data_IF_371458426834
#
_entry.id   IF_371458426834
#
_cell.length_a   1.000
_cell.length_b   1.000
_cell.length_c   1.000
_cell.angle_alpha   90.00
_cell.angle_beta   90.00
_cell.angle_gamma   90.00
#
_symmetry.space_group_name_H-M   'P 1'
#
loop_
_entity.id
_entity.type
_entity.pdbx_description
1 polymer ?
#
# COMPACT_ATOMS: atom_id res chain seq x y z
N UNK A 1 -31.34 -3.14 -40.96
CA UNK A 1 -30.07 -2.68 -40.84
C UNK A 1 -30.80 -2.08 -39.19
N UNK A 2 -29.75 -2.44 -38.27
CA UNK A 2 -30.20 -1.79 -37.11
C UNK A 2 -28.51 -0.69 -37.02
N UNK A 3 -28.66 0.64 -37.41
CA UNK A 3 -27.45 1.58 -36.26
C UNK A 3 -26.72 0.95 -35.26
N UNK A 4 -25.32 0.39 -35.46
CA UNK A 4 -25.20 0.37 -34.13
C UNK A 4 -25.11 1.75 -33.16
N UNK A 5 -25.46 1.25 -32.02
CA UNK A 5 -26.11 2.50 -31.27
C UNK A 5 -24.39 2.61 -30.83
N UNK A 6 -23.83 4.27 -30.91
CA UNK A 6 -22.34 4.80 -30.22
C UNK A 6 -22.82 4.61 -28.97
N UNK A 7 -21.92 3.69 -28.64
CA UNK A 7 -21.94 3.43 -27.04
C UNK A 7 -21.75 4.72 -26.47
N UNK A 8 -22.54 4.94 -25.26
CA UNK A 8 -22.77 6.58 -24.38
C UNK A 8 -21.19 6.67 -23.76
N UNK A 9 -20.64 7.37 -24.34
CA UNK A 9 -19.06 7.69 -23.49
C UNK A 9 -19.00 7.86 -22.27
N UNK A 10 -20.56 8.56 -21.90
CA UNK A 10 -20.93 9.23 -20.53
C UNK A 10 -20.84 8.05 -19.29
N UNK A 11 -21.52 6.67 -19.83
CA UNK A 11 -22.02 5.79 -18.82
C UNK A 11 -21.40 5.56 -17.59
N UNK A 12 -21.22 5.30 -16.39
CA UNK A 12 -20.33 4.62 -15.46
C UNK A 12 -19.52 3.63 -15.50
N UNK A 13 -18.20 3.31 -15.27
CA UNK A 13 -17.87 2.24 -15.50
C UNK A 13 -18.09 0.78 -15.11
N UNK A 14 -19.03 1.03 -13.95
CA UNK A 14 -19.42 -0.48 -13.64
C UNK A 14 -21.03 -0.91 -14.43
N UNK A 15 -21.83 0.01 -15.28
CA UNK A 15 -22.57 -0.40 -15.96
C UNK A 15 -22.11 -1.76 -17.12
N UNK A 16 -20.96 -1.71 -17.56
CA UNK A 16 -20.68 -2.52 -18.57
C UNK A 16 -20.42 -3.86 -17.94
N UNK A 17 -20.38 -4.11 -16.52
CA UNK A 17 -19.42 -5.49 -15.89
C UNK A 17 -20.82 -6.29 -16.18
N UNK A 18 -20.35 -7.94 -16.45
CA UNK A 18 -21.19 -8.97 -16.41
C UNK A 18 -21.36 -9.40 -14.23
N UNK A 19 -21.90 -10.40 -14.25
CA UNK A 19 -21.96 -10.52 -13.24
C UNK A 19 -20.72 -11.42 -12.72
N UNK A 20 -20.22 -12.15 -13.56
CA UNK A 20 -18.83 -12.47 -13.99
C UNK A 20 -18.25 -11.48 -13.41
N UNK A 21 -17.91 -10.54 -14.21
CA UNK A 21 -16.70 -9.30 -13.67
C UNK A 21 -17.23 -9.10 -12.69
N UNK A 22 -17.98 -8.37 -11.71
CA UNK A 22 -18.29 -8.45 -10.48
C UNK A 22 -17.53 -8.82 -9.67
N UNK A 23 -17.63 -10.43 -9.59
CA UNK A 23 -17.48 -11.44 -8.77
C UNK A 23 -15.81 -11.39 -9.00
N UNK A 24 -15.10 -11.55 -10.14
CA UNK A 24 -13.55 -11.03 -9.80
C UNK A 24 -13.08 -9.74 -9.59
N UNK A 25 -14.21 -8.65 -9.88
CA UNK A 25 -13.66 -7.52 -9.03
C UNK A 25 -13.85 -7.41 -7.14
N UNK A 26 -14.32 -8.10 -7.07
CA UNK A 26 -14.92 -7.93 -5.56
C UNK A 26 -13.72 -9.10 -4.98
N UNK A 27 -13.82 -9.98 -5.40
CA UNK A 27 -12.59 -10.90 -4.90
C UNK A 27 -11.43 -10.37 -4.82
N UNK A 28 -10.78 -9.71 -5.94
CA UNK A 28 -9.83 -9.16 -6.15
C UNK A 28 -9.49 -8.04 -5.14
N UNK A 29 -10.58 -6.86 -5.16
CA UNK A 29 -10.97 -5.87 -4.13
C UNK A 29 -10.88 -6.49 -2.48
N UNK A 30 -11.53 -7.51 -2.30
CA UNK A 30 -11.69 -8.28 -0.80
C UNK A 30 -10.38 -8.59 -0.36
N UNK A 31 -9.36 -9.17 -1.11
CA UNK A 31 -8.02 -9.70 -1.32
C UNK A 31 -7.04 -8.54 -1.20
N UNK A 32 -6.79 -7.85 -1.58
CA UNK A 32 -6.20 -6.14 -1.45
C UNK A 32 -6.53 -5.29 -0.05
N UNK A 33 -7.72 -5.50 0.44
CA UNK A 33 -8.58 -4.87 1.44
C UNK A 33 -7.75 -6.01 2.99
N UNK A 34 -8.03 -6.93 2.78
CA UNK A 34 -7.52 -7.82 4.07
C UNK A 34 -5.93 -7.72 4.08
N UNK A 35 -5.74 -8.01 2.74
CA UNK A 35 -4.26 -7.64 3.19
C UNK A 35 -3.88 -6.09 3.57
N UNK A 36 -4.34 -4.80 3.71
CA UNK A 36 -4.23 -3.59 4.01
C UNK A 36 -4.63 -4.22 5.79
N UNK A 37 -5.47 -4.27 5.78
CA UNK A 37 -5.85 -4.85 7.09
C UNK A 37 -4.55 -5.25 7.78
N UNK A 38 -4.59 -6.59 7.39
CA UNK A 38 -3.16 -7.31 8.25
C UNK A 38 -1.98 -6.26 8.28
N UNK A 39 -2.03 -5.83 7.47
CA UNK A 39 -0.32 -4.79 7.62
C UNK A 39 -0.29 -4.11 8.84
N UNK A 40 -2.12 -3.68 8.89
CA UNK A 40 -2.29 -2.27 9.84
C UNK A 40 -2.13 -2.57 10.83
N UNK A 41 -3.08 -3.85 11.06
CA UNK A 41 -3.07 -4.50 12.55
C UNK A 41 -2.06 -5.15 12.98
N UNK A 42 -0.80 -5.87 12.14
CA UNK A 42 0.50 -5.58 12.56
C UNK A 42 1.32 -4.75 13.25
N UNK A 43 1.16 -3.52 12.43
CA UNK A 43 2.26 -1.67 12.80
C UNK A 43 1.18 -1.81 14.34
N UNK A 44 0.26 -1.56 14.62
CA UNK A 44 -0.51 -1.79 15.53
C UNK A 44 -0.02 -2.15 16.76
N UNK A 45 -0.39 -3.87 16.78
CA UNK A 45 -0.11 -4.83 17.64
C UNK A 45 1.51 -4.91 18.10
N UNK A 46 2.17 -4.77 16.83
CA UNK A 46 3.86 -5.55 16.78
C UNK A 46 4.49 -4.65 18.25
N UNK A 47 4.43 -3.64 18.82
CA UNK A 47 4.90 -3.48 20.18
C UNK A 47 4.75 -4.25 21.34
N UNK A 48 3.07 -4.52 21.39
CA UNK A 48 2.45 -5.17 22.35
C UNK A 48 3.01 -6.86 22.47
N UNK A 49 3.37 -7.08 21.10
CA UNK A 49 3.65 -8.39 20.79
C UNK A 49 5.11 -8.63 21.23
N UNK A 50 5.87 -7.67 20.98
CA UNK A 50 7.21 -8.05 21.19
C UNK A 50 7.58 -7.57 22.93
N UNK A 51 6.86 -7.02 23.27
CA UNK A 51 6.95 -6.64 24.88
C UNK A 51 6.18 -8.04 25.33
N UNK A 52 5.67 -8.88 24.75
CA UNK A 52 5.07 -10.49 25.60
C UNK A 52 6.16 -11.34 24.97
N UNK A 53 6.81 -11.23 23.96
CA UNK A 53 7.54 -12.46 23.23
C UNK A 53 8.96 -11.96 23.81
N UNK A 54 9.54 -10.99 23.93
CA UNK A 54 10.86 -11.02 23.99
C UNK A 54 11.43 -10.92 25.57
N UNK A 55 12.68 -11.55 25.73
CA UNK A 55 13.06 -11.75 27.45
C UNK A 55 13.38 -10.40 27.87
N UNK A 56 13.20 -10.24 29.11
CA UNK A 56 13.40 -9.23 29.71
C UNK A 56 14.68 -8.22 29.56
N UNK A 57 14.38 -7.20 29.27
CA UNK A 57 15.80 -6.12 29.39
C UNK A 57 15.72 -5.73 27.82
N UNK A 58 15.29 -6.88 26.98
CA UNK A 58 15.50 -6.31 25.01
C UNK A 58 14.61 -4.91 25.17
N UNK A 59 14.49 -4.26 24.28
CA UNK A 59 14.01 -2.94 23.95
C UNK A 59 12.84 -3.56 23.01
N UNK A 60 11.30 -3.53 23.71
CA UNK A 60 10.44 -3.80 21.96
C UNK A 60 10.07 -2.95 20.84
N UNK A 61 10.43 -1.20 21.18
CA UNK A 61 10.36 -1.42 19.80
C UNK A 61 11.51 -1.14 18.91
N UNK A 62 12.37 -1.73 19.49
CA UNK A 62 14.30 -2.17 18.48
C UNK A 62 13.14 -2.92 17.66
N UNK A 63 12.93 -4.33 18.63
CA UNK A 63 12.52 -5.45 17.77
C UNK A 63 11.52 -5.42 17.04
N UNK A 64 10.22 -4.82 17.55
CA UNK A 64 9.24 -4.56 16.38
C UNK A 64 9.53 -3.81 14.91
N UNK A 65 10.47 -2.64 15.07
CA UNK A 65 11.20 -2.15 14.20
C UNK A 65 11.96 -3.44 13.12
N UNK A 66 12.81 -4.18 13.77
CA UNK A 66 13.37 -5.66 13.15
C UNK A 66 12.41 -6.77 12.32
N UNK A 67 11.03 -6.91 13.29
CA UNK A 67 10.04 -8.10 12.76
C UNK A 67 9.19 -6.86 11.83
N UNK A 68 9.19 -5.66 11.74
CA UNK A 68 8.75 -4.72 10.53
C UNK A 68 9.68 -4.56 9.09
N UNK A 69 11.27 -4.69 9.21
CA UNK A 69 11.91 -5.07 8.41
C UNK A 69 12.00 -6.29 7.46
N UNK A 70 11.53 -7.32 8.60
CA UNK A 70 11.41 -8.85 7.93
C UNK A 70 10.38 -8.86 7.26
N UNK A 71 9.45 -8.44 8.12
CA UNK A 71 8.23 -8.36 7.10
C UNK A 71 7.83 -7.52 5.74
N UNK A 72 9.03 -6.97 6.06
CA UNK A 72 9.11 -5.91 4.46
C UNK A 72 10.13 -6.85 3.32
N UNK A 73 11.23 -7.49 4.03
CA UNK A 73 11.56 -8.41 2.84
C UNK A 73 11.13 -9.30 2.51
N UNK A 74 10.55 -10.22 3.22
CA UNK A 74 9.25 -11.02 2.82
C UNK A 74 8.33 -10.53 1.76
N UNK A 75 7.93 -9.29 2.02
CA UNK A 75 6.51 -8.67 0.68
C UNK A 75 7.45 -8.44 -0.48
N UNK A 76 8.66 -7.80 -0.16
CA UNK A 76 9.67 -7.72 -1.94
C UNK A 76 10.15 -8.64 -2.32
N UNK A 77 10.31 -10.12 -1.53
CA UNK A 77 10.38 -11.47 -1.78
C UNK A 77 9.17 -11.99 -2.78
N UNK A 78 8.15 -11.95 -2.14
CA UNK A 78 6.90 -12.63 -2.36
C UNK A 78 6.96 -12.01 -3.57
N UNK A 79 6.55 -10.57 -3.50
CA UNK A 79 5.99 -9.78 -4.98
C UNK A 79 6.77 -10.12 -6.20
N UNK A 80 8.27 -10.51 -6.11
CA UNK A 80 9.07 -10.74 -6.85
C UNK A 80 8.69 -12.06 -7.48
N UNK A 81 8.72 -13.24 -6.36
CA UNK A 81 8.42 -14.18 -7.02
C UNK A 81 7.00 -14.37 -7.24
N UNK A 82 5.45 -14.55 -6.59
CA UNK A 82 4.42 -14.78 -7.42
C UNK A 82 4.13 -13.64 -8.22
N UNK A 83 4.62 -12.35 -8.67
CA UNK A 83 4.64 -12.01 -9.77
C UNK A 83 5.30 -12.79 -11.03
N UNK A 84 5.76 -13.29 -11.14
CA UNK A 84 6.43 -14.40 -11.74
C UNK A 84 5.57 -15.58 -12.15
N UNK A 85 5.51 -16.21 -11.04
CA UNK A 85 4.64 -17.36 -10.86
C UNK A 85 3.31 -17.53 -11.33
N UNK A 86 2.53 -15.97 -10.90
CA UNK A 86 0.96 -15.73 -11.23
C UNK A 86 0.94 -15.45 -12.92
N UNK A 87 2.10 -14.99 -13.93
CA UNK A 87 2.52 -14.89 -15.24
C UNK A 87 2.27 -16.30 -15.79
N UNK A 88 3.19 -17.16 -14.95
CA UNK A 88 3.61 -19.17 -15.44
C UNK A 88 2.08 -20.07 -15.27
N UNK A 89 1.84 -19.91 -14.28
CA UNK A 89 0.51 -20.76 -13.80
C UNK A 89 -1.02 -20.42 -13.56
N UNK A 90 -0.84 -19.22 -13.46
CA UNK A 90 -1.86 -18.31 -13.76
C UNK A 90 -2.40 -17.43 -12.37
N UNK A 91 -2.86 -16.44 -12.90
CA UNK A 91 -3.26 -15.25 -11.73
C UNK A 91 -4.47 -15.67 -10.71
N UNK A 92 -5.93 -16.00 -11.18
CA UNK A 92 -6.67 -16.78 -10.09
C UNK A 92 -5.70 -17.78 -9.30
N UNK A 93 -5.13 -18.50 -9.58
CA UNK A 93 -4.60 -19.55 -8.70
C UNK A 93 -3.67 -18.71 -7.53
N UNK A 94 -2.46 -18.14 -8.40
CA UNK A 94 -1.57 -17.76 -7.96
C UNK A 94 -1.89 -16.94 -6.57
N UNK A 95 -2.81 -16.01 -6.85
CA UNK A 95 -3.80 -14.93 -5.89
C UNK A 95 -4.36 -15.98 -4.60
N UNK A 96 -5.04 -16.83 -5.21
CA UNK A 96 -5.75 -17.65 -3.55
C UNK A 96 -4.47 -18.72 -3.51
N UNK A 97 -3.37 -18.53 -3.74
CA UNK A 97 -2.39 -19.54 -3.12
C UNK A 97 -1.35 -17.95 -2.16
N UNK A 98 -1.01 -17.23 -2.47
CA UNK A 98 -0.70 -15.80 -1.69
C UNK A 98 -1.80 -15.54 -0.79
N UNK A 99 -3.22 -15.15 -0.99
CA UNK A 99 -4.28 -15.21 0.35
C UNK A 99 -4.08 -16.26 1.64
N UNK A 100 -3.72 -17.45 1.01
CA UNK A 100 -3.63 -18.34 1.79
C UNK A 100 -3.07 -18.54 2.82
N UNK A 101 -1.37 -17.93 2.13
CA UNK A 101 0.06 -18.16 2.77
C UNK A 101 -0.22 -16.99 3.71
N UNK A 102 -0.88 -15.86 3.38
CA UNK A 102 -0.93 -14.69 4.48
C UNK A 102 -1.50 -15.13 5.47
N UNK A 103 -2.65 -15.30 4.94
CA UNK A 103 -4.11 -15.76 6.23
C UNK A 103 -3.39 -16.60 7.35
N UNK A 104 -3.06 -16.99 7.07
CA UNK A 104 -2.33 -18.83 7.58
C UNK A 104 -1.24 -18.25 8.77
N UNK A 105 -0.28 -17.41 7.96
CA UNK A 105 0.88 -16.91 8.42
C UNK A 105 0.64 -16.10 9.30
N UNK A 106 -0.44 -14.68 8.98
CA UNK A 106 -0.98 -14.20 10.16
C UNK A 106 -1.51 -15.05 11.47
N UNK A 107 -2.56 -16.07 11.24
CA UNK A 107 -3.08 -16.33 12.47
C UNK A 107 -2.01 -17.47 13.12
N UNK A 108 -0.86 -18.17 12.30
CA UNK A 108 0.25 -18.23 13.33
C UNK A 108 0.76 -17.44 14.13
N UNK A 109 1.03 -16.05 13.66
CA UNK A 109 1.54 -15.35 14.79
C UNK A 109 1.05 -15.18 15.80
N UNK A 110 -0.31 -15.60 16.00
CA UNK A 110 -0.98 -15.21 17.78
C UNK A 110 -0.56 -16.27 18.59
N UNK A 111 0.09 -17.19 17.89
CA UNK A 111 0.69 -18.73 18.93
C UNK A 111 1.82 -18.54 18.64
N UNK A 112 2.51 -17.15 18.16
CA UNK A 112 3.94 -17.44 18.63
C UNK A 112 4.84 -17.13 20.21
N UNK A 113 5.62 -17.84 19.81
CA UNK A 113 6.05 -18.30 21.73
C UNK A 113 7.17 -17.78 21.96
N UNK A 114 8.22 -16.99 21.26
CA UNK A 114 8.84 -15.86 21.24
C UNK A 114 9.43 -14.90 19.54
N UNK A 115 10.71 -14.82 19.78
CA UNK A 115 10.78 -13.72 18.88
C UNK A 115 11.05 -14.60 17.28
N UNK A 116 11.87 -15.46 17.19
CA UNK A 116 11.86 -15.97 16.37
C UNK A 116 11.12 -16.58 15.29
N UNK A 117 10.07 -17.22 16.34
CA UNK A 117 9.21 -18.22 15.59
C UNK A 117 8.25 -16.11 14.95
N UNK A 118 7.95 -15.60 15.78
CA UNK A 118 7.33 -14.68 15.23
C UNK A 118 7.56 -13.89 13.88
N UNK A 119 9.04 -13.81 14.16
CA UNK A 119 9.79 -13.08 13.10
C UNK A 119 9.76 -14.33 11.57
N UNK A 120 9.63 -15.55 11.78
CA UNK A 120 9.45 -16.04 10.60
C UNK A 120 8.42 -16.37 10.13
N UNK A 121 6.85 -16.41 10.89
CA UNK A 121 5.49 -15.86 10.55
C UNK A 121 5.50 -14.97 9.87
N UNK A 122 6.12 -13.46 10.73
CA UNK A 122 6.17 -12.38 9.80
C UNK A 122 6.81 -11.95 8.25
N UNK A 123 7.78 -12.88 8.04
CA UNK A 123 8.38 -12.81 6.88
C UNK A 123 7.75 -13.45 5.94
N UNK A 124 7.12 -14.68 6.32
CA UNK A 124 5.95 -15.78 5.40
C UNK A 124 4.65 -14.95 5.13
N UNK A 125 4.21 -14.60 5.97
CA UNK A 125 2.94 -13.55 5.81
C UNK A 125 3.35 -12.31 4.66
N UNK A 126 4.81 -11.85 5.00
CA UNK A 126 5.32 -10.88 3.78
C UNK A 126 5.08 -11.51 2.61
N UNK A 127 5.78 -12.66 2.32
CA UNK A 127 5.80 -13.41 1.22
C UNK A 127 4.72 -13.52 0.19
N UNK A 128 3.68 -13.52 1.35
CA UNK A 128 1.95 -13.94 0.74
C UNK A 128 1.35 -12.54 0.52
N UNK A 129 1.45 -11.80 1.30
CA UNK A 129 1.31 -10.03 0.59
C UNK A 129 1.50 -9.41 -0.30
N UNK A 130 3.34 -9.96 -0.43
CA UNK A 130 3.79 -9.48 -1.46
C UNK A 130 3.21 -9.75 -3.17
N UNK A 131 2.52 -11.02 -3.17
CA UNK A 131 1.89 -11.42 -4.33
C UNK A 131 0.79 -10.42 -5.01
N UNK A 132 0.02 -10.24 -4.00
CA UNK A 132 -1.46 -9.54 -3.91
C UNK A 132 -1.73 -8.67 -4.43
N UNK A 133 -0.98 -7.38 -4.55
CA UNK A 133 -1.39 -6.44 -5.52
C UNK A 133 -0.72 -6.70 -6.91
N UNK A 134 0.11 -7.01 -7.13
CA UNK A 134 0.45 -7.45 -8.67
C UNK A 134 -0.49 -8.49 -9.75
N UNK A 135 -0.89 -9.36 -8.81
CA UNK A 135 -1.74 -10.67 -9.01
C UNK A 135 -3.56 -10.28 -9.16
N UNK A 136 -3.48 -9.32 -7.91
CA UNK A 136 -5.08 -8.51 -8.35
C UNK A 136 -5.28 -7.87 -9.43
N UNK A 137 -4.39 -6.96 -9.47
CA UNK A 137 -4.35 -5.37 -10.87
C UNK A 137 -4.29 -6.34 -11.85
N UNK A 138 -3.10 -7.51 -12.28
CA UNK A 138 -3.39 -8.25 -13.43
C UNK A 138 -4.45 -8.84 -13.18
N UNK A 139 -4.83 -9.54 -12.61
CA UNK A 139 -6.64 -10.78 -12.96
C UNK A 139 -7.59 -9.22 -13.52
N UNK A 140 -8.13 -8.18 -13.03
CA UNK A 140 -8.78 -7.39 -13.25
C UNK A 140 -8.73 -6.59 -14.33
N UNK A 141 -6.85 -6.51 -14.94
CA UNK A 141 -6.61 -5.64 -16.01
C UNK A 141 -7.20 -6.53 -17.26
N UNK A 142 -6.98 -7.75 -16.93
CA UNK A 142 -7.21 -9.08 -17.72
C UNK A 142 -8.59 -9.55 -18.00
N UNK A 143 -9.43 -9.63 -17.12
CA UNK A 143 -10.48 -9.96 -17.48
C UNK A 143 -11.94 -8.94 -17.39
N UNK A 144 -11.50 -7.32 -17.20
CA UNK A 144 -12.41 -6.30 -17.03
C UNK A 144 -12.73 -6.02 -18.77
N UNK A 145 -13.55 -5.25 -19.01
CA UNK A 145 -13.73 -4.72 -20.39
C UNK A 145 -12.45 -3.35 -20.88
N UNK A 146 -12.07 -3.12 -21.53
CA UNK A 146 -10.89 -1.75 -21.28
C UNK A 146 -11.61 -0.77 -20.79
N UNK A 147 -12.92 -0.30 -21.05
CA UNK A 147 -13.93 0.86 -20.62
C UNK A 147 -13.83 0.91 -19.43
N UNK A 148 -13.97 -0.39 -18.62
CA UNK A 148 -14.17 -0.67 -17.10
C UNK A 148 -12.85 -0.62 -16.25
N UNK A 149 -11.92 -1.01 -17.13
CA UNK A 149 -10.72 -1.47 -16.00
C UNK A 149 -9.80 0.13 -15.25
N UNK A 150 -9.71 1.06 -15.91
CA UNK A 150 -9.12 2.08 -14.99
C UNK A 150 -9.97 2.30 -13.78
N UNK A 151 -11.57 2.52 -14.27
CA UNK A 151 -12.52 2.78 -12.80
C UNK A 151 -11.98 1.65 -11.59
N UNK A 152 -12.29 0.67 -12.20
CA UNK A 152 -12.13 -0.86 -11.22
C UNK A 152 -10.71 -0.86 -10.65
N UNK A 153 -9.87 -0.30 -11.26
CA UNK A 153 -8.17 -0.60 -10.85
C UNK A 153 -8.27 0.77 -9.61
N UNK A 154 -8.73 1.73 -10.09
CA UNK A 154 -8.80 2.93 -9.40
C UNK A 154 -9.28 2.69 -7.96
N UNK A 155 -10.82 2.19 -7.87
CA UNK A 155 -11.54 1.34 -6.95
C UNK A 155 -11.14 0.62 -6.20
N UNK A 156 -10.55 -0.06 -6.93
CA UNK A 156 -9.81 -1.10 -6.19
C UNK A 156 -8.62 -0.53 -4.97
N UNK A 157 -8.08 -0.06 -5.56
CA UNK A 157 -6.62 0.78 -4.56
C UNK A 157 -7.28 1.48 -3.15
N UNK A 158 -8.63 2.46 -3.83
CA UNK A 158 -9.53 3.37 -3.00
C UNK A 158 -10.07 2.49 -1.46
N UNK A 159 -10.23 0.89 -1.78
CA UNK A 159 -10.70 0.30 -1.22
C UNK A 159 -9.59 -0.06 0.10
N UNK A 160 -9.04 -0.13 -0.22
CA UNK A 160 -7.41 -0.46 0.72
C UNK A 160 -7.67 0.65 2.12
N UNK A 161 -8.37 2.25 1.73
CA UNK A 161 -8.24 3.03 3.02
C UNK A 161 -9.02 1.99 4.09
N UNK A 162 -9.99 1.62 3.68
CA UNK A 162 -11.04 0.67 4.51
C UNK A 162 -10.10 -0.29 5.26
N UNK A 163 -9.59 -1.05 4.82
CA UNK A 163 -8.51 -1.85 5.69
C UNK A 163 -7.94 -1.46 6.35
N UNK A 164 -7.24 -0.06 6.35
CA UNK A 164 -6.78 0.71 7.53
C UNK A 164 -7.56 1.31 8.29
N UNK A 165 -8.59 1.65 8.39
CA UNK A 165 -9.53 2.17 8.96
C UNK A 165 -9.91 1.31 9.51
N UNK A 166 -10.64 -0.52 9.14
CA UNK A 166 -10.87 -1.30 9.75
C UNK A 166 -10.06 -1.93 11.01
N UNK A 167 -9.07 -1.63 10.64
CA UNK A 167 -7.75 -2.30 11.67
C UNK A 167 -7.66 -1.41 12.87
N UNK A 168 -7.89 0.19 12.80
CA UNK A 168 -8.22 1.51 13.81
C UNK A 168 -9.39 0.49 14.66
N UNK A 169 -10.05 0.53 14.04
CA UNK A 169 -11.76 -0.23 14.79
C UNK A 169 -11.26 -1.32 15.56
N UNK A 170 -10.79 -2.23 14.83
CA UNK A 170 -10.03 -3.38 15.77
C UNK A 170 -9.25 -3.39 16.86
N UNK A 171 -8.36 -2.41 16.88
CA UNK A 171 -7.83 -1.90 17.77
C UNK A 171 -7.91 -1.35 18.89
N UNK A 172 -8.94 -0.10 18.55
CA UNK A 172 -9.97 0.41 19.44
C UNK A 172 -10.95 -0.67 20.22
N UNK A 173 -11.45 -1.38 19.83
CA UNK A 173 -12.54 -2.54 20.38
C UNK A 173 -11.54 -3.57 20.67
N UNK A 174 -10.41 -4.08 20.76
CA UNK A 174 -9.30 -4.82 21.84
C UNK A 174 -9.16 -4.32 23.08
N UNK A 175 -8.69 -3.04 22.63
CA UNK A 175 -8.32 -1.77 23.79
C UNK A 175 -9.92 -2.00 25.05
N UNK A 176 -10.77 -1.45 24.15
CA UNK A 176 -12.19 -1.80 25.38
C UNK A 176 -12.50 -3.15 25.93
N UNK A 177 -12.48 -3.68 25.28
CA UNK A 177 -12.20 -5.64 25.75
C UNK A 177 -11.60 -5.92 26.88
N UNK A 178 -10.10 -5.22 27.19
CA UNK A 178 -8.97 -4.88 27.96
C UNK A 178 -9.42 -4.42 29.07
N UNK A 179 -10.17 -3.39 28.64
CA UNK A 179 -10.39 -2.37 29.61
C UNK A 179 -11.82 -2.88 30.86
N UNK A 180 -12.58 -3.91 30.10
CA UNK A 180 -13.70 -4.55 30.70
C UNK A 180 -13.20 -5.55 31.22
N UNK A 181 -11.70 -6.29 31.14
CA UNK A 181 -11.24 -7.37 31.95
C UNK A 181 -11.70 -8.40 30.86
N UNK A 182 -12.18 -8.98 30.11
CA UNK A 182 -12.61 -9.71 29.17
C UNK A 182 -11.50 -10.28 28.41
N UNK A 183 -10.08 -9.49 27.99
CA UNK A 183 -9.48 -9.97 27.86
C UNK A 183 -7.76 -9.43 28.64
N UNK A 184 -7.36 -11.12 28.77
CA UNK A 184 -5.83 -10.21 29.70
C UNK A 184 -4.88 -9.17 29.22
N UNK A 185 -4.41 -8.02 30.11
CA UNK A 185 -3.49 -6.87 29.45
C UNK A 185 -2.02 -8.14 29.01
N UNK A 186 -2.21 -7.50 27.84
CA UNK A 186 -0.46 -7.92 27.38
C UNK A 186 -1.00 -8.76 26.61
N UNK A 187 -2.18 -9.53 26.03
CA UNK A 187 -2.73 -10.33 25.15
C UNK A 187 -3.38 -9.88 23.83
N UNK A 188 -3.88 -8.87 23.88
CA UNK A 188 -4.46 -8.24 23.02
C UNK A 188 -4.20 -8.26 21.80
N UNK A 189 -2.88 -8.20 21.44
CA UNK A 189 -2.26 -8.48 20.38
C UNK A 189 -2.37 -9.48 19.82
N UNK A 190 -2.63 -10.90 20.41
CA UNK A 190 -3.09 -12.64 19.64
C UNK A 190 -3.89 -12.43 19.23
N UNK A 191 -5.46 -12.35 19.31
CA UNK A 191 -6.86 -11.60 19.03
C UNK A 191 -6.92 -10.95 17.44
N UNK A 192 -5.84 -9.82 17.94
CA UNK A 192 -6.14 -8.68 16.62
C UNK A 192 -5.35 -9.53 15.27
N UNK A 193 -4.27 -10.89 15.82
CA UNK A 193 -4.02 -11.50 14.52
C UNK A 193 -4.71 -12.37 14.03
N UNK A 194 -5.34 -13.28 15.38
CA UNK A 194 -6.50 -14.03 14.89
C UNK A 194 -7.99 -13.12 14.18
N UNK A 195 -8.07 -12.01 14.23
CA UNK A 195 -9.36 -11.09 13.59
C UNK A 195 -8.87 -10.81 12.19
N UNK A 196 -7.39 -10.70 12.00
CA UNK A 196 -7.17 -10.44 10.58
C UNK A 196 -7.23 -11.06 9.89
N UNK A 197 -6.64 -12.39 10.07
CA UNK A 197 -6.24 -13.79 9.73
C UNK A 197 -7.84 -14.21 8.64
N UNK A 198 -8.76 -14.25 10.01
CA UNK A 198 -9.95 -14.41 9.45
C UNK A 198 -11.09 -14.10 7.84
N UNK A 199 -10.95 -12.82 8.38
CA UNK A 199 -11.22 -12.38 6.79
C UNK A 199 -10.47 -12.79 5.56
N UNK A 200 -9.50 -12.54 6.19
CA UNK A 200 -8.27 -13.38 4.65
C UNK A 200 -8.53 -14.70 4.33
N UNK A 201 -8.85 -15.54 5.12
CA UNK A 201 -9.01 -17.12 5.10
C UNK A 201 -10.51 -17.25 4.48
N UNK A 202 -11.52 -16.29 4.78
CA UNK A 202 -12.45 -16.69 4.21
C UNK A 202 -12.14 -16.55 2.91
N UNK A 203 -11.60 -14.97 2.01
CA UNK A 203 -11.51 -14.98 1.02
C UNK A 203 -10.64 -16.34 0.14
N UNK A 204 -10.40 -16.81 1.18
CA UNK A 204 -9.83 -18.07 -0.07
C UNK A 204 -10.87 -18.91 -0.46
N UNK A 205 -12.06 -19.29 0.13
CA UNK A 205 -13.07 -20.28 0.08
C UNK A 205 -13.94 -19.64 -1.45
N UNK A 206 -13.47 -18.21 -1.46
CA UNK A 206 -14.49 -17.57 -2.92
C UNK A 206 -13.07 -17.42 -3.69
N UNK A 207 -12.21 -17.37 -3.60
CA UNK A 207 -11.03 -17.16 -4.76
C UNK A 207 -11.14 -18.46 -5.41
N UNK A 208 -11.18 -19.84 -4.27
CA UNK A 208 -11.20 -21.06 -5.21
C UNK A 208 -12.10 -21.16 -6.44
N UNK A 209 -13.22 -20.45 -6.56
CA UNK A 209 -13.76 -20.22 -7.67
C UNK A 209 -13.97 -19.08 -8.79
N UNK A 210 -12.56 -18.33 -8.61
CA UNK A 210 -11.92 -17.54 -9.86
C UNK A 210 -11.33 -18.58 -11.22
N UNK A 211 -11.91 -17.88 -12.15
CA UNK A 211 -11.05 -18.58 -13.00
C UNK A 211 -10.06 -17.90 -13.79
N UNK A 212 -9.30 -18.55 -14.71
CA UNK A 212 -7.98 -17.62 -15.04
C UNK A 212 -9.01 -16.78 -16.77
N UNK A 213 -7.96 -15.60 -16.27
CA UNK A 213 -8.41 -14.58 -17.91
C UNK A 213 -8.44 -15.35 -19.00
N UNK A 214 -9.71 -15.37 -19.95
CA UNK A 214 -9.70 -16.10 -21.19
C UNK A 214 -8.18 -15.49 -21.98
N UNK A 215 -7.86 -14.02 -21.70
CA UNK A 215 -6.51 -13.67 -22.30
C UNK A 215 -5.28 -13.98 -22.16
N UNK A 216 -5.47 -14.70 -20.95
CA UNK A 216 -4.12 -14.83 -19.79
C UNK A 216 -4.14 -16.35 -20.88
N UNK A 217 -5.50 -17.19 -20.66
CA UNK A 217 -5.68 -18.85 -21.15
C UNK A 217 -5.21 -18.96 -22.91
N UNK A 218 -5.87 -17.47 -23.28
CA UNK A 218 -5.44 -17.80 -25.05
C UNK A 218 -3.70 -17.60 -25.49
N UNK A 219 -3.28 -16.34 -24.72
CA UNK A 219 -2.04 -16.11 -24.79
C UNK A 219 -0.96 -17.04 -24.57
N UNK A 220 -1.27 -17.85 -23.16
CA UNK A 220 -0.74 -19.00 -22.65
C UNK A 220 -0.30 -20.18 -23.54
N UNK A 221 -1.48 -20.76 -24.44
CA UNK A 221 -1.78 -21.62 -25.47
C UNK A 221 -0.78 -20.83 -26.63
N UNK A 222 -1.18 -19.90 -27.30
CA UNK A 222 -0.42 -19.28 -28.45
C UNK A 222 1.13 -19.05 -28.10
N UNK A 223 1.87 -18.04 -26.90
CA UNK A 223 3.04 -18.51 -26.64
C UNK A 223 3.82 -20.26 -26.02
N UNK A 224 3.01 -20.43 -25.83
CA UNK A 224 3.20 -22.35 -25.47
C UNK A 224 3.94 -22.58 -27.25
N UNK A 225 3.09 -22.67 -27.75
CA UNK A 225 2.87 -23.40 -29.20
C UNK A 225 4.19 -22.32 -30.09
N UNK A 226 4.75 -21.07 -29.72
CA UNK A 226 5.85 -20.25 -29.91
C UNK A 226 7.22 -20.48 -29.24
N UNK A 227 7.28 -21.11 -28.33
CA UNK A 227 8.33 -21.43 -27.18
C UNK A 227 8.52 -20.07 -26.67
N UNK A 228 7.43 -18.94 -26.08
CA UNK A 228 7.99 -17.56 -25.75
C UNK A 228 7.47 -18.28 -23.83
N UNK A 229 8.58 -17.58 -23.65
CA UNK A 229 8.71 -17.68 -21.82
C UNK A 229 7.92 -16.31 -21.02
N UNK A 230 6.42 -17.49 -19.97
CA UNK A 230 6.06 -16.37 -19.55
C UNK A 230 6.87 -15.95 -18.22
N UNK A 231 6.44 -15.13 -17.54
CA UNK A 231 6.61 -14.50 -15.77
C UNK A 231 8.45 -14.58 -15.87
N UNK A 232 8.74 -14.12 -17.12
CA UNK A 232 10.45 -14.42 -17.41
C UNK A 232 10.94 -12.71 -17.02
N UNK A 233 11.74 -12.89 -15.68
CA UNK A 233 12.74 -11.51 -15.51
C UNK A 233 14.07 -11.33 -16.50
N UNK A 234 14.17 -12.53 -17.18
CA UNK A 234 15.08 -12.44 -18.66
C UNK A 234 13.98 -11.97 -19.74
N UNK A 235 13.42 -11.95 -19.72
CA UNK A 235 12.69 -11.34 -21.37
C UNK A 235 12.09 -9.82 -20.68
N UNK A 236 12.04 -9.71 -19.08
CA UNK A 236 11.32 -8.50 -18.86
C UNK A 236 12.71 -7.17 -18.94
N UNK A 237 13.69 -7.76 -18.22
CA UNK A 237 15.04 -6.99 -18.12
C UNK A 237 15.86 -7.08 -19.47
N UNK A 238 15.66 -7.81 -20.39
CA UNK A 238 16.85 -8.29 -21.23
C UNK A 238 16.21 -8.06 -22.69
N UNK A 239 15.01 -7.63 -23.01
CA UNK A 239 14.16 -6.86 -24.01
C UNK A 239 14.00 -5.52 -23.84
N UNK A 240 15.16 -4.68 -24.68
CA UNK A 240 14.54 -3.01 -24.93
C UNK A 240 13.25 -2.80 -24.43
N UNK A 241 12.18 -3.40 -25.56
CA UNK A 241 10.78 -2.97 -25.35
C UNK A 241 10.30 -2.77 -23.45
N UNK A 242 10.73 -4.13 -22.82
CA UNK A 242 10.06 -3.98 -21.55
C UNK A 242 11.36 -3.64 -20.74
N UNK A 243 12.71 -3.20 -20.78
CA UNK A 243 13.28 -2.89 -19.63
C UNK A 243 13.19 -1.21 -19.52
N UNK A 244 12.90 -0.81 -20.50
CA UNK A 244 12.59 0.84 -20.50
C UNK A 244 11.91 0.93 -19.48
N UNK A 245 10.28 0.69 -20.15
CA UNK A 245 9.48 0.44 -19.18
C UNK A 245 8.95 0.10 -17.65
N UNK A 246 9.76 -0.98 -17.32
CA UNK A 246 9.71 -1.74 -16.34
C UNK A 246 10.69 -0.58 -15.32
N UNK A 247 12.32 -0.47 -15.75
CA UNK A 247 13.08 0.69 -14.78
C UNK A 247 12.07 2.30 -14.56
N UNK A 248 11.81 2.66 -15.53
CA UNK A 248 10.48 3.92 -15.50
C UNK A 248 9.44 3.62 -14.39
N UNK A 249 8.39 2.74 -14.44
CA UNK A 249 8.05 2.32 -13.76
C UNK A 249 8.35 2.03 -12.50
N UNK A 250 9.43 1.42 -12.27
CA UNK A 250 10.41 0.98 -10.89
C UNK A 250 10.73 2.68 -10.51
N UNK A 251 11.32 3.30 -10.80
CA UNK A 251 11.50 4.55 -10.35
C UNK A 251 10.43 5.43 -10.21
N UNK A 252 9.50 5.50 -10.94
CA UNK A 252 7.64 6.06 -10.47
C UNK A 252 7.38 5.50 -9.19
N UNK A 253 7.59 4.35 -9.35
CA UNK A 253 7.14 3.35 -7.81
C UNK A 253 7.86 4.35 -6.77
N UNK A 254 9.32 4.47 -6.59
CA UNK A 254 10.17 4.29 -5.52
C UNK A 254 10.02 5.78 -5.46
N UNK A 255 9.71 6.98 -5.72
CA UNK A 255 9.38 8.31 -5.86
C UNK A 255 7.87 8.35 -4.84
N UNK A 256 7.03 7.51 -5.44
CA UNK A 256 5.71 7.88 -4.69
C UNK A 256 5.32 6.71 -3.08
N UNK A 257 6.43 5.85 -3.05
CA UNK A 257 6.94 5.16 -1.77
C UNK A 257 7.49 5.68 -1.06
N UNK A 258 8.53 6.16 -1.41
CA UNK A 258 9.61 7.37 -0.28
C UNK A 258 8.16 8.37 0.05
N UNK A 259 7.34 9.29 -1.08
CA UNK A 259 6.39 9.84 -0.42
C UNK A 259 5.57 9.41 0.82
N UNK A 260 5.22 8.27 0.94
CA UNK A 260 4.21 7.60 1.59
C UNK A 260 4.95 7.19 3.02
N UNK A 261 6.21 6.68 2.91
CA UNK A 261 6.75 5.17 3.49
C UNK A 261 7.67 6.33 4.09
N UNK A 262 8.36 7.16 3.48
CA UNK A 262 9.36 7.59 3.72
C UNK A 262 8.98 9.06 4.44
N UNK A 263 7.92 9.42 4.16
CA UNK A 263 7.86 11.09 4.64
C UNK A 263 6.33 10.92 5.76
N UNK A 264 5.04 10.52 4.94
CA UNK A 264 3.90 10.39 5.36
C UNK A 264 3.70 9.75 6.01
N UNK A 265 4.78 8.20 6.61
CA UNK A 265 4.32 8.22 7.51
C UNK A 265 4.99 8.36 8.86
N UNK A 266 5.59 9.31 8.65
CA UNK A 266 6.09 10.42 10.16
C UNK A 266 4.96 11.52 10.38
N UNK A 267 3.91 11.36 9.83
CA UNK A 267 2.77 12.58 10.11
C UNK A 267 2.31 12.39 11.48
N UNK A 268 1.83 11.36 11.76
CA UNK A 268 1.51 10.84 13.17
C UNK A 268 2.80 10.96 14.03
N UNK A 269 4.06 11.14 14.06
CA UNK A 269 4.59 11.52 14.93
C UNK A 269 4.75 12.76 15.20
N UNK A 270 4.68 13.94 13.97
CA UNK A 270 4.98 15.01 13.88
C UNK A 270 3.59 15.60 14.70
N UNK A 271 2.06 15.01 14.45
CA UNK A 271 0.85 14.99 15.47
C UNK A 271 1.17 15.28 17.04
N UNK A 272 1.74 13.86 17.17
CA UNK A 272 1.97 14.11 18.41
C UNK A 272 2.84 14.65 19.14
N UNK A 273 3.79 15.30 18.70
CA UNK A 273 4.67 16.38 19.07
C UNK A 273 4.58 17.28 19.54
N UNK A 274 3.34 18.01 18.00
CA UNK A 274 2.97 19.48 18.11
C UNK A 274 1.34 19.22 19.13
N UNK A 275 0.96 18.31 19.56
CA UNK A 275 -0.21 17.93 20.69
C UNK A 275 0.44 17.76 22.11
N UNK A 276 1.67 17.13 22.14
CA UNK A 276 2.35 16.88 23.18
C UNK A 276 2.79 18.88 23.61
N UNK A 277 3.63 19.15 23.01
CA UNK A 277 3.63 20.95 23.09
C UNK A 277 3.12 21.75 23.60
N UNK A 278 1.66 21.44 22.50
CA UNK A 278 0.48 22.33 23.45
C UNK A 278 -0.22 22.01 24.64
N UNK A 279 -0.15 20.73 24.87
CA UNK A 279 -0.65 20.20 26.35
C UNK A 279 -0.28 20.68 27.48
N UNK A 280 1.10 20.64 27.24
CA UNK A 280 2.24 21.48 28.08
C UNK A 280 2.11 22.76 28.22
N UNK A 281 2.14 23.33 27.15
CA UNK A 281 1.78 24.50 27.20
C UNK A 281 1.08 24.91 28.29
N UNK A 282 -0.41 24.40 28.01
CA UNK A 282 -1.60 24.55 28.89
C UNK A 282 -1.14 23.72 29.95
N UNK A 283 -0.53 23.50 30.56
CA UNK A 283 0.16 23.15 32.28
C UNK A 283 -1.00 22.01 32.38
N UNK A 284 -1.23 20.76 31.31
CA UNK A 284 -2.14 19.63 31.07
C UNK A 284 -0.66 18.80 32.32
N UNK A 285 -1.46 17.88 33.34
CA UNK A 285 -1.03 16.89 34.07
C UNK A 285 -0.21 15.63 32.60
N UNK A 286 0.59 14.91 32.69
CA UNK A 286 1.30 13.86 32.14
C UNK A 286 0.37 12.93 31.73
N UNK A 287 -0.37 12.32 32.20
CA UNK A 287 -1.43 11.39 32.03
C UNK A 287 -2.92 11.54 31.03
N UNK A 288 -2.81 13.12 31.30
CA UNK A 288 -3.68 13.85 29.88
C UNK A 288 -3.00 13.39 28.96
N UNK A 289 -1.71 14.18 29.09
CA UNK A 289 -1.22 14.88 27.83
C UNK A 289 -0.80 13.47 27.09
N UNK A 290 -0.46 11.91 27.59
CA UNK A 290 -0.23 11.07 27.15
C UNK A 290 -1.70 10.06 26.52
N UNK A 291 -2.61 10.37 26.71
CA UNK A 291 -4.02 10.30 26.49
C UNK A 291 -4.68 10.41 25.47
N UNK A 292 -4.36 12.12 25.52
CA UNK A 292 -4.82 13.29 24.32
C UNK A 292 -3.76 13.24 22.94
N UNK A 293 -2.69 13.40 23.47
CA UNK A 293 -1.61 12.55 22.24
C UNK A 293 -1.90 11.52 21.80
N UNK A 294 -2.09 10.22 21.81
CA UNK A 294 -2.22 8.80 21.68
C UNK A 294 -3.74 8.55 20.56
N UNK A 295 -4.64 9.86 21.37
CA UNK A 295 -5.99 10.02 20.68
C UNK A 295 -6.06 11.05 19.44
N UNK A 296 -5.19 11.99 19.02
CA UNK A 296 -4.97 12.84 18.23
C UNK A 296 -3.72 12.29 17.45
N UNK A 297 -3.23 11.07 17.59
CA UNK A 297 -2.61 10.17 16.32
C UNK A 297 -3.54 9.74 16.09
N UNK A 298 -4.01 9.07 16.62
CA UNK A 298 -5.33 8.07 16.25
C UNK A 298 -6.25 8.71 15.14
N UNK A 299 -6.80 9.84 15.43
CA UNK A 299 -7.80 10.98 14.68
C UNK A 299 -6.72 11.28 13.59
N UNK A 300 -5.84 11.58 13.43
CA UNK A 300 -4.88 11.57 12.15
C UNK A 300 -4.79 10.52 11.01
N UNK A 301 -4.96 8.86 12.00
CA UNK A 301 -4.94 8.00 11.33
C UNK A 301 -5.96 7.66 10.34
N UNK A 302 -7.24 8.10 10.93
CA UNK A 302 -8.51 8.47 10.10
C UNK A 302 -9.07 9.32 9.57
N UNK A 303 -8.74 10.05 9.43
CA UNK A 303 -8.61 11.76 8.54
C UNK A 303 -7.85 11.19 7.31
N UNK A 304 -6.51 10.83 7.86
CA UNK A 304 -5.69 10.78 6.63
C UNK A 304 -6.33 9.29 5.74
N UNK A 305 -6.65 8.54 6.49
CA UNK A 305 -7.37 7.73 5.14
C UNK A 305 -8.29 7.67 4.94
N UNK A 306 -9.26 8.40 5.32
CA UNK A 306 -10.74 9.13 4.46
C UNK A 306 -10.38 9.87 3.40
N UNK A 307 -9.16 10.96 3.42
CA UNK A 307 -8.65 12.16 2.73
C UNK A 307 -8.16 10.90 1.54
N UNK A 308 -7.17 9.52 1.80
CA UNK A 308 -6.68 8.91 0.95
C UNK A 308 -7.71 7.84 -0.28
N UNK A 309 -8.68 7.78 0.34
CA UNK A 309 -10.13 7.16 0.01
C UNK A 309 -10.59 8.05 -1.87
N UNK A 310 -11.16 9.46 -1.00
CA UNK A 310 -10.97 10.04 -1.84
C UNK A 310 -10.05 10.85 -3.39
N UNK A 311 -8.84 10.64 -2.48
CA UNK A 311 -7.60 11.18 -3.37
C UNK A 311 -7.74 10.07 -4.25
N UNK A 312 -7.73 8.74 -3.77
CA UNK A 312 -7.82 7.32 -5.10
C UNK A 312 -8.79 7.62 -5.98
N UNK A 313 -9.89 8.02 -5.32
CA UNK A 313 -11.06 8.33 -6.56
C UNK A 313 -10.47 9.62 -7.84
N UNK A 314 -10.46 10.08 -6.97
CA UNK A 314 -9.90 11.53 -7.78
C UNK A 314 -8.95 11.31 -8.65
N UNK A 315 -7.80 11.17 -8.46
CA UNK A 315 -6.66 10.72 -9.42
C UNK A 315 -7.26 9.91 -10.25
N UNK A 316 -7.99 8.66 -9.93
CA UNK A 316 -9.27 7.82 -11.01
C UNK A 316 -9.40 8.75 -11.93
N UNK A 317 -10.08 9.77 -11.62
CA UNK A 317 -10.70 10.37 -12.23
C UNK A 317 -10.35 11.53 -13.42
N UNK A 318 -9.23 11.85 -12.87
CA UNK A 318 -8.42 12.89 -13.45
C UNK A 318 -7.52 12.18 -14.71
N UNK A 319 -7.02 10.41 -14.31
CA UNK A 319 -5.71 9.60 -14.82
C UNK A 319 -6.87 9.06 -16.37
N UNK A 320 -7.96 9.00 -15.96
CA UNK A 320 -9.46 9.30 -17.04
C UNK A 320 -9.65 9.95 -17.89
N UNK A 321 -9.81 11.38 -18.06
CA UNK A 321 -9.85 12.45 -18.49
C UNK A 321 -8.92 13.36 -19.07
N UNK A 322 -7.32 13.37 -18.67
CA UNK A 322 -6.41 13.98 -18.87
C UNK A 322 -5.05 13.15 -19.31
N UNK A 323 -4.99 11.79 -18.99
CA UNK A 323 -4.44 10.97 -19.64
C UNK A 323 -3.62 10.73 -18.06
N UNK A 324 -2.71 9.69 -18.68
CA UNK A 324 -2.43 8.91 -17.34
C UNK A 324 -1.00 9.86 -16.67
N UNK A 325 -0.02 10.28 -18.05
CA UNK A 325 1.66 11.61 -17.60
C UNK A 325 0.80 12.84 -17.11
N UNK A 326 -0.23 12.83 -17.01
CA UNK A 326 -0.91 14.30 -17.19
C UNK A 326 -1.09 14.16 -15.70
N UNK A 327 -2.29 13.22 -15.11
CA UNK A 327 -2.47 12.57 -13.68
C UNK A 327 -1.31 12.30 -12.84
N UNK A 328 -0.61 11.82 -13.02
CA UNK A 328 0.84 11.26 -12.26
C UNK A 328 1.55 12.87 -12.39
N UNK A 329 1.83 14.02 -13.49
CA UNK A 329 2.72 14.73 -12.90
C UNK A 329 1.87 16.07 -12.42
N UNK A 330 0.92 16.08 -12.57
CA UNK A 330 -0.10 16.98 -11.41
C UNK A 330 -0.13 16.32 -10.02
N UNK A 331 0.08 14.84 -10.16
CA UNK A 331 0.12 14.41 -8.67
C UNK A 331 0.84 14.52 -7.80
N UNK A 332 2.35 13.86 -8.47
CA UNK A 332 3.37 14.69 -8.01
C UNK A 332 3.71 15.73 -7.89
N UNK A 333 3.85 17.06 -8.20
CA UNK A 333 3.48 18.17 -7.92
C UNK A 333 2.74 18.42 -6.49
N UNK A 334 1.52 18.08 -6.38
CA UNK A 334 0.74 18.72 -5.94
C UNK A 334 0.86 17.94 -4.60
N UNK A 335 1.07 16.66 -4.20
CA UNK A 335 1.84 15.74 -2.89
C UNK A 335 3.01 16.43 -2.71
N UNK A 336 4.18 16.56 -3.24
CA UNK A 336 5.32 17.30 -3.16
C UNK A 336 4.83 18.76 -2.26
N UNK A 337 3.87 19.80 -3.04
CA UNK A 337 3.56 21.09 -2.40
C UNK A 337 2.78 20.95 -1.04
N UNK A 338 1.89 20.02 -0.94
CA UNK A 338 1.40 19.42 0.21
C UNK A 338 1.53 19.18 1.45
N UNK A 339 2.78 18.00 1.04
CA UNK A 339 3.76 17.28 2.17
C UNK A 339 4.46 18.44 2.41
N UNK A 340 4.81 19.07 2.14
CA UNK A 340 5.70 20.36 2.55
C UNK A 340 4.74 21.82 3.39
N UNK A 341 3.83 21.91 2.69
CA UNK A 341 2.91 22.38 3.36
C UNK A 341 2.35 22.18 4.84
N UNK A 342 2.11 20.79 4.47
CA UNK A 342 1.68 19.46 5.99
C UNK A 342 2.42 20.15 6.98
N UNK A 343 4.07 19.50 6.63
CA UNK A 343 4.47 19.47 7.70
C UNK A 343 5.73 20.70 8.29
N UNK A 344 5.19 21.69 7.33
CA UNK A 344 6.09 23.46 7.89
C UNK A 344 4.15 24.15 8.32
N UNK A 345 3.25 24.09 7.87
CA UNK A 345 2.07 24.30 8.51
C UNK A 345 1.51 24.21 9.64
N UNK A 346 1.66 22.68 9.94
CA UNK A 346 0.78 21.96 10.91
C UNK A 346 1.09 22.23 12.60
N UNK A 347 0.23 23.09 13.43
CA UNK A 347 0.73 23.63 14.13
C UNK A 347 -0.42 23.51 15.75
N UNK A 348 -1.14 22.79 15.39
CA UNK A 348 -2.54 22.53 16.51
C UNK A 348 -3.62 21.61 16.08
N UNK A 349 -4.29 21.18 17.03
CA UNK A 349 -5.67 20.43 16.88
C UNK A 349 -6.57 20.60 15.39
N UNK A 350 -6.47 22.50 14.96
CA UNK A 350 -7.40 23.00 14.51
C UNK A 350 -7.24 22.31 13.19
N UNK A 351 -5.88 22.12 12.34
CA UNK A 351 -4.88 22.00 11.34
C UNK A 351 -5.02 20.44 10.79
N UNK A 352 -5.82 19.70 11.67
CA UNK A 352 -6.10 17.80 11.35
C UNK A 352 -6.54 17.86 10.00
N UNK A 353 -7.37 18.88 9.61
CA UNK A 353 -7.81 18.93 8.27
C UNK A 353 -7.17 18.78 6.71
N UNK A 354 -5.64 19.20 7.34
CA UNK A 354 -4.28 18.95 7.10
C UNK A 354 -4.49 17.55 6.27
N UNK A 355 -4.63 16.49 7.22
CA UNK A 355 -3.93 15.15 7.42
C UNK A 355 -5.04 14.63 6.03
N UNK A 356 -6.34 14.93 5.74
CA UNK A 356 -6.65 14.28 4.95
C UNK A 356 -6.40 15.27 3.37
N UNK A 357 -6.11 16.19 3.44
CA UNK A 357 -5.16 16.72 1.54
C UNK A 357 -3.87 16.07 1.66
N UNK A 358 -2.97 15.50 2.36
CA UNK A 358 -1.79 15.05 2.81
C UNK A 358 -2.51 13.52 1.96
N UNK A 359 -3.08 13.07 2.70
CA UNK A 359 -3.18 11.48 2.66
C UNK A 359 -3.95 11.35 1.08
N UNK A 360 -4.81 12.19 0.88
CA UNK A 360 -5.49 12.69 -0.47
C UNK A 360 -4.70 12.48 -1.82
N UNK A 361 -3.43 13.16 -1.74
CA UNK A 361 -2.10 13.86 -2.62
C UNK A 361 -1.29 12.56 -2.27
N UNK A 362 -0.59 12.26 -1.47
CA UNK A 362 0.24 11.08 -1.47
C UNK A 362 -0.63 9.37 -1.68
N UNK A 363 -1.21 9.33 -1.34
CA UNK A 363 -2.41 7.88 -1.74
C UNK A 363 -3.12 7.90 -2.79
N UNK A 364 -3.35 9.30 -3.48
CA UNK A 364 -3.74 9.35 -5.04
C UNK A 364 -2.49 8.73 -5.82
N UNK A 365 -1.91 8.81 -5.53
CA UNK A 365 -0.62 8.12 -6.54
C UNK A 365 -0.36 7.06 -6.89
N UNK A 366 -0.77 5.90 -5.51
CA UNK A 366 -1.56 4.71 -5.44
C UNK A 366 -2.36 4.06 -6.36
N UNK A 367 -3.28 5.23 -6.37
CA UNK A 367 -4.30 4.72 -7.81
C UNK A 367 -4.04 4.72 -9.05
N UNK A 368 -2.84 5.72 -9.39
CA UNK A 368 -2.43 5.94 -10.74
C UNK A 368 -1.76 4.15 -10.39
N UNK A 369 -0.38 3.84 -9.84
CA UNK A 369 0.52 2.69 -10.08
C UNK A 369 -0.68 1.72 -10.41
N UNK A 370 -1.70 1.39 -9.37
CA UNK A 370 -2.92 0.24 -9.53
C UNK A 370 -2.92 0.25 -11.74
N UNK A 371 -3.38 1.30 -12.35
CA UNK A 371 -3.55 1.95 -13.52
C UNK A 371 -2.71 1.26 -14.31
N UNK A 372 -1.74 2.15 -13.68
CA UNK A 372 -0.86 2.86 -15.22
C UNK A 372 0.19 1.09 -15.05
N UNK A 373 0.40 0.78 -14.36
CA UNK A 373 2.04 -0.64 -14.31
C UNK A 373 1.60 -1.66 -15.25
N UNK A 374 -0.24 -2.36 -15.13
CA UNK A 374 -0.60 -3.30 -15.56
C UNK A 374 -0.12 -2.44 -17.60
N UNK A 375 -0.58 -1.56 -17.27
CA UNK A 375 -0.59 -0.73 -19.18
C UNK A 375 0.50 -0.74 -19.79
N UNK A 376 1.66 -1.30 -19.12
CA UNK A 376 2.64 -0.81 -19.95
C UNK A 376 3.55 -2.47 -20.25
N UNK A 377 2.84 -3.66 -20.04
CA UNK A 377 3.36 -5.01 -20.08
C UNK A 377 2.18 -5.86 -20.97
N UNK A 378 2.94 -6.88 -21.76
CA UNK A 378 1.85 -7.49 -22.58
C UNK A 378 1.70 -8.56 -21.70
N UNK A 379 0.37 -9.42 -21.72
CA UNK A 379 -0.39 -10.55 -21.05
C UNK A 379 0.96 -11.38 -20.57
N UNK A 380 1.83 -11.93 -20.84
CA UNK A 380 3.11 -13.02 -20.42
C UNK A 380 4.07 -12.33 -19.46
N UNK A 381 4.11 -11.22 -19.34
CA UNK A 381 4.73 -10.30 -18.51
C UNK A 381 4.14 -9.36 -17.26
N UNK A 382 2.42 -9.16 -17.33
CA UNK A 382 1.50 -8.07 -16.52
C UNK A 382 2.03 -8.29 -15.40
N UNK A 383 2.13 -9.14 -14.87
CA UNK A 383 1.68 -9.54 -13.01
C UNK A 383 3.34 -9.47 -12.69
N UNK A 384 4.21 -9.84 -13.58
CA UNK A 384 5.37 -9.80 -13.46
C UNK A 384 6.40 -8.51 -13.63
N UNK A 385 5.74 -7.46 -14.43
CA UNK A 385 6.55 -6.49 -14.45
C UNK A 385 5.51 -5.23 -13.43
N UNK A 386 4.42 -5.17 -13.27
CA UNK A 386 3.66 -4.81 -12.42
C UNK A 386 4.24 -5.30 -11.32
N UNK A 387 4.63 -6.43 -10.72
CA UNK A 387 5.58 -6.69 -9.06
C UNK A 387 6.55 -6.56 -9.21
N UNK A 388 7.27 -6.59 -10.46
CA UNK A 388 8.66 -5.66 -10.51
C UNK A 388 8.70 -4.75 -9.61
N UNK A 389 7.97 -3.51 -10.76
CA UNK A 389 7.84 -1.74 -10.60
C UNK A 389 7.72 -1.53 -9.27
N UNK A 390 6.74 -2.49 -8.62
CA UNK A 390 6.12 -1.65 -6.94
C UNK A 390 6.99 -2.34 -6.34
N UNK A 391 7.16 -3.59 -6.16
CA UNK A 391 7.93 -4.12 -5.35
C UNK A 391 9.54 -3.80 -5.15
N UNK A 392 10.07 -3.63 -6.22
CA UNK A 392 11.52 -3.50 -6.27
C UNK A 392 11.42 -1.81 -5.67
N UNK A 393 10.70 -0.88 -6.11
CA UNK A 393 10.50 0.34 -6.00
C UNK A 393 10.68 0.49 -4.66
N UNK A 394 9.56 -0.67 -3.75
CA UNK A 394 8.79 -0.47 -2.29
C UNK A 394 10.56 -0.84 -1.51
N UNK A 395 11.15 -2.02 -2.27
CA UNK A 395 12.51 -2.65 -1.15
C UNK A 395 13.15 -1.32 -0.99
N UNK A 396 13.64 -0.37 -2.40
CA UNK A 396 14.34 0.76 -2.21
C UNK A 396 13.98 1.81 -1.33
N UNK A 397 12.49 2.13 -1.39
CA UNK A 397 11.79 2.89 -0.78
C UNK A 397 12.09 2.73 0.86
N UNK A 398 12.41 1.46 1.36
CA UNK A 398 12.67 1.15 2.42
C UNK A 398 13.81 2.08 2.91
N UNK A 399 14.32 2.20 2.69
CA UNK A 399 15.27 3.26 3.11
C UNK A 399 14.89 4.81 3.47
N UNK A 400 13.90 4.67 2.87
CA UNK A 400 13.28 6.36 3.26
C UNK A 400 13.31 6.98 4.89
N UNK A 401 12.69 5.59 5.44
CA UNK A 401 12.33 6.03 7.11
C UNK A 401 13.33 5.93 7.83
N UNK A 402 14.57 5.07 7.45
CA UNK A 402 16.22 5.54 8.21
C UNK A 402 16.96 6.49 7.33
N UNK A 403 16.58 6.70 6.70
CA UNK A 403 17.02 8.13 6.15
C UNK A 403 16.64 9.30 6.72
N UNK A 404 15.00 9.59 6.63
CA UNK A 404 14.75 10.82 7.62
C UNK A 404 15.01 10.52 8.56
N UNK A 405 14.89 9.60 9.71
CA UNK A 405 15.41 9.47 10.99
C UNK A 405 17.31 9.96 11.33
N UNK A 406 17.95 9.89 10.16
CA UNK A 406 19.48 10.27 10.33
C UNK A 406 19.13 11.62 10.29
N UNK A 407 18.82 12.04 8.84
CA UNK A 407 18.43 13.45 8.72
C UNK A 407 18.12 14.36 9.57
N UNK A 408 17.14 13.96 10.21
CA UNK A 408 16.52 14.44 11.69
C UNK A 408 17.10 14.91 12.70
N UNK A 409 17.93 13.35 13.37
CA UNK A 409 19.15 13.44 13.94
C UNK A 409 20.13 13.99 13.52
N UNK A 410 21.06 14.44 12.60
CA UNK A 410 21.89 15.57 12.36
C UNK A 410 21.22 16.50 12.54
N UNK A 411 20.05 17.00 12.11
CA UNK A 411 19.37 18.29 11.91
C UNK A 411 18.60 19.02 13.65
N UNK A 412 18.58 17.50 14.72
CA UNK A 412 18.60 18.21 15.94
C UNK A 412 19.56 17.78 17.03
N UNK A 413 21.11 18.17 16.22
CA UNK A 413 22.41 18.03 16.87
C UNK A 413 22.34 19.03 17.32
N UNK A 414 22.60 19.50 18.89
CA UNK A 414 22.73 20.44 19.49
C UNK A 414 21.75 21.30 19.91
N UNK A 415 20.75 21.01 19.82
CA UNK A 415 18.85 21.78 19.76
C UNK A 415 18.33 21.10 21.06
N UNK A 416 18.48 22.30 22.15
CA UNK A 416 17.78 21.93 23.85
C UNK A 416 16.67 22.03 23.89
N UNK A 417 15.66 23.23 22.68
CA UNK A 417 14.50 23.54 22.45
C UNK A 417 13.59 22.42 21.79
N UNK A 418 12.02 22.28 22.30
CA UNK A 418 11.74 20.98 21.81
C UNK A 418 10.76 22.03 20.01
N UNK A 419 10.87 23.24 20.46
CA UNK A 419 10.30 23.78 18.78
C UNK A 419 11.42 23.64 18.01
N UNK A 420 12.84 23.60 18.47
CA UNK A 420 13.72 23.88 17.58
C UNK A 420 14.05 22.37 17.07
N UNK A 421 13.67 21.32 18.38
CA UNK A 421 13.72 20.05 17.48
C UNK A 421 12.52 19.82 16.45
N UNK A 422 11.37 19.93 16.70
CA UNK A 422 9.89 19.84 15.87
C UNK A 422 10.35 20.48 14.83
N UNK A 423 10.93 21.65 14.66
CA UNK A 423 11.29 22.45 13.12
C UNK A 423 12.54 21.74 12.36
N UNK A 424 13.54 20.97 13.03
CA UNK A 424 14.52 20.44 12.17
C UNK A 424 13.59 19.02 11.76
N UNK A 425 13.01 18.73 12.32
CA UNK A 425 11.62 17.43 12.13
C UNK A 425 11.21 18.14 10.58
N UNK A 426 10.54 19.11 10.73
CA UNK A 426 9.86 19.80 9.56
C UNK A 426 10.64 19.75 8.24
N UNK A 427 12.03 20.88 8.47
CA UNK A 427 13.30 20.60 7.65
C UNK A 427 13.25 19.12 7.28
N UNK A 428 13.97 18.22 7.93
CA UNK A 428 13.90 17.11 7.32
C UNK A 428 12.96 16.25 6.36
N UNK A 429 12.03 16.47 6.83
CA UNK A 429 10.25 15.75 5.97
C UNK A 429 10.63 16.92 4.51
N UNK A 430 10.69 18.04 4.62
CA UNK A 430 10.92 19.03 3.42
C UNK A 430 11.79 18.49 2.49
N UNK A 431 13.11 18.52 3.08
CA UNK A 431 14.17 18.02 2.13
C UNK A 431 14.03 16.63 1.60
N UNK A 432 13.51 15.48 2.37
CA UNK A 432 13.23 14.21 1.55
C UNK A 432 11.48 14.63 0.79
N UNK A 433 11.24 15.66 0.69
CA UNK A 433 10.03 15.65 -0.17
C UNK A 433 10.59 15.61 -1.75
N UNK A 434 12.07 16.53 -2.35
CA UNK A 434 12.78 16.48 -3.48
C UNK A 434 12.53 14.85 -3.72
N UNK A 435 12.47 13.65 -3.16
CA UNK A 435 12.22 12.24 -3.42
C UNK A 435 10.64 12.12 -5.16
N UNK A 436 9.52 13.57 -4.64
CA UNK A 436 9.05 13.13 -5.41
C UNK A 436 9.29 14.13 -6.90
N UNK A 437 10.59 14.77 -7.46
CA UNK A 437 11.22 15.10 -8.30
C UNK A 437 11.86 13.65 -9.21
N UNK A 438 11.89 12.64 -8.28
CA UNK A 438 12.40 11.49 -8.98
C UNK A 438 10.90 11.04 -9.84
N UNK A 439 9.69 10.76 -9.48
CA UNK A 439 8.47 10.64 -10.26
C UNK A 439 8.42 11.75 -11.67
N UNK A 440 8.45 12.94 -11.10
CA UNK A 440 8.68 13.98 -12.72
C UNK A 440 9.44 13.50 -13.42
N UNK A 441 10.76 13.04 -13.18
CA UNK A 441 11.40 12.89 -14.28
C UNK A 441 11.04 11.88 -14.83
N UNK A 442 10.44 10.70 -14.09
CA UNK A 442 9.99 9.15 -14.84
C UNK A 442 8.92 9.15 -16.02
N UNK A 443 7.90 10.53 -14.96
CA UNK A 443 6.59 10.70 -15.91
C UNK A 443 7.66 11.48 -17.40
N UNK A 444 7.93 11.74 -17.09
CA UNK A 444 8.90 12.60 -18.50
C UNK A 444 8.64 11.62 -19.85
N UNK A 445 9.51 10.57 -19.18
CA UNK A 445 10.53 9.57 -20.39
C UNK A 445 9.19 8.12 -20.72
N UNK A 446 8.28 8.54 -19.56
CA UNK A 446 7.01 7.39 -19.88
C UNK A 446 6.43 7.43 -20.88
N UNK A 447 5.40 6.35 -21.22
CA UNK A 447 4.44 6.97 -22.58
C UNK A 447 3.21 7.15 -21.72
N UNK A 448 2.60 8.05 -22.39
CA UNK A 448 0.97 7.77 -22.50
C UNK A 448 -0.06 6.51 -22.92
N UNK A 449 -0.76 5.97 -22.06
CA UNK A 449 -1.09 4.87 -22.24
C UNK A 449 -3.38 5.21 -22.18
N UNK A 450 -3.42 6.31 -22.03
CA UNK A 450 -4.75 6.33 -22.45
C UNK A 450 -5.39 6.20 -23.52
N UNK A 451 -6.48 5.53 -24.41
CA UNK A 451 -7.24 4.98 -25.07
C UNK A 451 -5.83 4.33 -26.34
N UNK A 452 -5.07 4.00 -25.49
CA UNK A 452 -4.18 2.98 -26.47
C UNK A 452 -4.49 1.46 -26.12
N UNK A 453 -4.32 0.49 -27.11
CA UNK A 453 -4.73 -1.04 -26.39
C UNK A 453 -3.30 -1.42 -25.98
N UNK A 454 -3.82 -2.85 -25.13
CA UNK A 454 -2.74 -3.30 -24.24
C UNK A 454 -1.48 -3.84 -25.29
N UNK A 455 -0.41 -4.10 -24.36
CA UNK A 455 0.76 -4.04 -25.16
C UNK A 455 0.41 -5.47 -25.65
N UNK A 456 1.04 -6.00 -26.65
CA UNK A 456 0.73 -7.18 -27.42
C UNK A 456 2.21 -7.26 -27.09
N UNK A 457 3.17 -9.09 -27.72
CA UNK A 457 3.47 -9.19 -27.53
C UNK A 457 4.80 -9.11 -28.90
#
# INVERSE_FOLDING_TARGET
MSTPSIPDSTAPWYKHLTGYHWFVFIVASLAWLFDCLDQQLFLLARNDAMSALLPKGWDPKEFGGYATSIFVAGWATGGLIFGAVGDRIGRAKTLTLTVLIYSVCTGLSAFSKGWVDFALYRFLTGVGVGGVFGLAVALIADTLPDRSRTGALGTLQALSAFGNISAGLVSMFMGSLIKAGTIAPGEGWKYMFLVGALPAFLCVFIAIRLKEPEKWVKAREEGRAAGVAFGSYRSLLGDPRWRRPALLGMLLCVSGVIGLWGIGFFAPELVGDVIERSLILEGAAKDVVASEKSRWVGINSIVQNTGAFFGMLGFTYIAQRFGRKGAFALGYIVAMVVTIGYFQMFNGRGDIWMSAVMGACQLGLFAGFAIYLPELFPTRLRSTGTSFCYNVGRFLAATGPFTLGKLQAFLKQGLTTTDAKINAFRDAATYMSSAFLIGLVAVYFLRETKGQPMPED
#
